data_IF_212303383129
#
_entry.id   IF_212303383129
#
_cell.length_a   1.000
_cell.length_b   1.000
_cell.length_c   1.000
_cell.angle_alpha   90.00
_cell.angle_beta   90.00
_cell.angle_gamma   90.00
#
_symmetry.space_group_name_H-M   'P 1'
#
loop_
_entity.id
_entity.type
_entity.pdbx_description
1 polymer ?
#
# COMPACT_ATOMS: atom_id res chain seq x y z
N UNK A 1 -3.13 1.72 -18.07
CA UNK A 1 -4.16 1.04 -19.25
C UNK A 1 -5.60 1.76 -18.95
N UNK A 2 -6.74 1.64 -20.17
CA UNK A 2 -7.82 2.06 -19.83
C UNK A 2 -8.91 1.28 -19.80
N UNK A 3 -9.83 1.21 -18.92
CA UNK A 3 -11.11 0.81 -18.70
C UNK A 3 -12.34 0.97 -19.14
N UNK A 4 -13.36 0.68 -19.86
CA UNK A 4 -14.60 0.88 -19.86
C UNK A 4 -15.79 -0.26 -19.18
N UNK A 5 -16.26 0.34 -18.60
CA UNK A 5 -17.07 -0.05 -17.14
C UNK A 5 -18.65 -0.14 -17.31
N UNK A 6 -19.61 -1.16 -17.79
CA UNK A 6 -20.84 -0.63 -17.68
C UNK A 6 -21.67 -0.97 -16.46
N UNK A 7 -21.77 0.24 -15.68
CA UNK A 7 -22.56 0.74 -14.62
C UNK A 7 -23.76 1.06 -14.40
N UNK A 8 -24.84 0.58 -13.71
CA UNK A 8 -25.98 1.15 -13.18
C UNK A 8 -25.89 2.92 -13.13
N UNK A 9 -26.38 3.73 -13.76
CA UNK A 9 -26.34 4.99 -13.82
C UNK A 9 -26.80 5.92 -12.36
N UNK A 10 -27.75 5.36 -12.07
CA UNK A 10 -27.97 5.82 -10.17
C UNK A 10 -26.53 5.63 -9.65
N UNK A 11 -25.80 4.42 -9.69
CA UNK A 11 -24.31 4.28 -9.06
C UNK A 11 -23.45 5.01 -8.93
N UNK A 12 -23.33 5.29 -10.68
CA UNK A 12 -22.34 6.11 -11.30
C UNK A 12 -22.67 7.72 -10.71
N UNK A 13 -23.59 8.04 -10.65
CA UNK A 13 -24.71 9.33 -10.21
C UNK A 13 -24.04 9.39 -8.50
N UNK A 14 -24.10 8.91 -8.10
CA UNK A 14 -24.51 8.71 -6.63
C UNK A 14 -22.49 8.90 -6.05
N UNK A 15 -21.86 8.00 -6.74
CA UNK A 15 -20.74 7.83 -6.57
C UNK A 15 -19.74 9.39 -6.90
N UNK A 16 -20.49 9.89 -8.08
CA UNK A 16 -19.79 11.69 -8.37
C UNK A 16 -20.10 12.38 -7.50
N UNK A 17 -21.36 12.22 -6.99
CA UNK A 17 -21.67 12.66 -5.92
C UNK A 17 -20.73 12.76 -4.66
N UNK A 18 -20.60 11.57 -4.32
CA UNK A 18 -19.46 11.41 -2.84
C UNK A 18 -18.19 11.47 -2.96
N UNK A 19 -17.43 11.60 -4.81
CA UNK A 19 -16.12 12.10 -5.04
C UNK A 19 -16.11 13.64 -5.09
N UNK A 20 -17.06 13.85 -5.39
CA UNK A 20 -16.97 15.31 -5.61
C UNK A 20 -17.23 16.11 -3.82
N UNK A 21 -17.87 15.49 -2.81
CA UNK A 21 -17.71 15.92 -1.49
C UNK A 21 -16.59 15.41 -0.86
N UNK A 22 -15.89 14.76 -1.36
CA UNK A 22 -14.32 14.17 -1.14
C UNK A 22 -12.75 14.86 -1.54
N UNK A 23 -13.60 16.08 -2.88
CA UNK A 23 -12.52 16.72 -3.46
C UNK A 23 -11.83 15.71 -4.43
N UNK A 24 -12.70 14.86 -5.16
CA UNK A 24 -11.82 13.98 -5.60
C UNK A 24 -12.44 13.75 -6.57
N UNK A 25 -12.58 12.46 -7.99
CA UNK A 25 -12.88 12.41 -8.69
C UNK A 25 -13.54 10.74 -8.65
N UNK A 26 -14.66 10.18 -9.61
CA UNK A 26 -15.14 8.79 -9.69
C UNK A 26 -13.77 8.04 -9.88
N UNK A 27 -13.21 8.22 -11.11
CA UNK A 27 -12.45 7.44 -12.03
C UNK A 27 -11.11 7.43 -10.76
N UNK A 28 -10.78 8.66 -9.96
CA UNK A 28 -9.76 8.42 -8.82
C UNK A 28 -10.41 7.33 -7.52
N UNK A 29 -11.60 7.62 -7.39
CA UNK A 29 -11.91 6.41 -6.51
C UNK A 29 -12.06 4.96 -6.79
N UNK A 30 -11.92 4.68 -7.94
CA UNK A 30 -11.64 4.02 -8.98
C UNK A 30 -10.36 2.99 -9.03
N UNK A 31 -9.48 4.39 -9.10
CA UNK A 31 -7.85 3.53 -8.77
C UNK A 31 -7.42 3.50 -7.27
N UNK A 32 -8.09 4.45 -6.53
CA UNK A 32 -7.23 3.91 -5.67
C UNK A 32 -8.17 2.59 -4.89
N UNK A 33 -9.59 2.46 -5.21
CA UNK A 33 -9.87 0.89 -4.46
C UNK A 33 -9.20 -0.42 -5.09
N UNK A 34 -8.98 -0.35 -6.91
CA UNK A 34 -8.00 -0.92 -7.53
C UNK A 34 -6.72 -1.22 -6.60
N UNK A 35 -6.28 -0.09 -6.50
CA UNK A 35 -4.64 -0.29 -5.69
C UNK A 35 -4.59 -0.98 -4.27
N UNK A 36 -5.85 -0.87 -3.62
CA UNK A 36 -5.97 -1.15 -2.17
C UNK A 36 -6.26 -2.30 -2.22
N UNK A 37 -7.02 -2.94 -3.76
CA UNK A 37 -7.30 -4.31 -3.67
C UNK A 37 -5.92 -5.41 -4.03
N UNK A 38 -5.47 -4.87 -4.96
CA UNK A 38 -4.10 -5.57 -5.43
C UNK A 38 -2.80 -4.92 -4.54
N UNK A 39 -3.14 -4.34 -3.73
CA UNK A 39 -2.09 -4.29 -2.28
C UNK A 39 -1.87 -5.47 -1.96
N UNK A 40 -3.08 -6.56 -1.83
CA UNK A 40 -2.97 -7.87 -0.99
C UNK A 40 -1.65 -8.42 -1.36
N UNK A 41 -1.90 -8.67 -3.10
CA UNK A 41 -0.56 -9.14 -4.03
C UNK A 41 0.75 -8.19 -3.31
N UNK A 42 0.84 -7.47 -2.61
CA UNK A 42 2.17 -6.94 -2.30
C UNK A 42 2.46 -7.65 -1.12
N UNK A 43 2.03 -7.98 -0.68
CA UNK A 43 2.58 -8.78 1.17
C UNK A 43 3.75 -9.61 0.21
N UNK A 44 3.22 -10.32 -0.26
CA UNK A 44 3.94 -11.98 -1.12
C UNK A 44 5.58 -11.16 -1.57
N UNK A 45 5.53 -9.75 -2.25
CA UNK A 45 6.42 -8.98 -2.65
C UNK A 45 7.18 -8.67 -1.86
N UNK A 46 6.35 -7.83 -0.26
CA UNK A 46 6.80 -7.48 0.79
C UNK A 46 8.19 -8.50 1.56
N UNK A 47 7.78 -9.67 1.73
CA UNK A 47 7.68 -11.31 2.14
C UNK A 47 8.64 -11.69 1.49
N UNK A 48 8.91 -11.45 0.33
CA UNK A 48 10.23 -11.79 -0.56
C UNK A 48 11.15 -11.07 -0.85
N UNK A 49 10.90 -9.62 -0.49
CA UNK A 49 11.90 -8.60 -0.21
C UNK A 49 12.70 -9.00 0.64
N UNK A 50 12.12 -9.10 2.04
CA UNK A 50 12.55 -9.38 3.52
C UNK A 50 13.10 -10.60 3.63
N UNK A 51 13.04 -11.54 2.96
CA UNK A 51 13.97 -12.76 2.68
C UNK A 51 15.00 -12.78 1.72
N UNK A 52 15.04 -11.72 0.89
CA UNK A 52 16.18 -11.47 0.53
C UNK A 52 17.06 -10.58 1.10
N UNK A 53 16.32 -9.91 2.22
CA UNK A 53 17.48 -8.96 2.98
C UNK A 53 17.83 -9.39 3.71
N UNK A 54 17.26 -10.66 4.54
CA UNK A 54 17.34 -11.51 5.52
C UNK A 54 18.95 -12.26 5.12
N UNK A 55 18.96 -12.60 3.87
CA UNK A 55 19.65 -13.94 3.00
C UNK A 55 21.06 -12.85 3.04
N UNK A 56 20.92 -11.84 2.41
CA UNK A 56 22.15 -11.19 1.90
C UNK A 56 22.38 -10.00 3.32
N UNK A 57 21.95 -10.31 4.43
CA UNK A 57 22.56 -9.55 5.48
C UNK A 57 23.37 -10.77 6.18
N UNK A 58 24.57 -10.39 6.16
CA UNK A 58 25.93 -10.97 7.13
C UNK A 58 25.73 -10.13 8.57
N UNK A 59 25.41 -9.16 8.72
CA UNK A 59 25.16 -8.55 9.96
C UNK A 59 24.80 -9.35 11.54
N UNK A 60 25.44 -9.63 12.49
CA UNK A 60 24.77 -10.50 13.32
C UNK A 60 24.98 -9.64 14.46
N UNK A 61 24.15 -9.85 14.95
CA UNK A 61 24.17 -9.02 16.87
C UNK A 61 25.44 -9.58 17.99
N UNK A 62 26.30 -8.87 18.20
CA UNK A 62 27.10 -9.51 19.20
C UNK A 62 26.91 -9.29 20.64
N UNK A 63 25.76 -9.32 21.16
CA UNK A 63 25.16 -9.00 22.56
C UNK A 63 23.94 -8.54 22.73
N UNK A 64 23.01 -8.38 23.65
CA UNK A 64 21.79 -7.57 23.98
C UNK A 64 22.20 -6.47 23.94
N UNK A 65 21.03 -5.42 23.42
CA UNK A 65 21.16 -4.29 23.70
C UNK A 65 20.67 -3.47 24.23
N UNK A 66 20.62 -2.14 25.30
CA UNK A 66 19.45 -1.26 25.63
C UNK A 66 18.90 -0.37 24.78
N UNK A 67 17.78 0.55 24.89
CA UNK A 67 17.15 1.06 24.19
C UNK A 67 18.08 2.72 24.16
N UNK A 68 19.13 3.22 25.38
CA UNK A 68 19.72 3.84 25.56
C UNK A 68 20.81 3.81 24.25
N UNK A 69 21.41 2.53 24.44
CA UNK A 69 22.58 2.11 23.49
C UNK A 69 21.87 2.70 22.13
N UNK A 70 20.88 1.78 21.82
CA UNK A 70 20.57 2.31 20.25
C UNK A 70 20.16 3.81 19.43
N UNK A 71 19.95 4.82 21.19
CA UNK A 71 19.71 6.28 20.84
C UNK A 71 21.49 6.91 20.78
N UNK A 72 21.80 6.41 20.87
CA UNK A 72 23.77 6.95 20.66
C UNK A 72 24.28 6.44 19.41
N UNK A 73 23.42 5.18 19.08
CA UNK A 73 24.28 5.06 17.55
C UNK A 73 23.77 5.04 16.35
N UNK A 74 22.88 6.09 16.29
CA UNK A 74 22.27 7.04 15.48
C UNK A 74 23.00 8.29 14.79
#
# INVERSE_FOLDING_TARGET
MNVTLSIDDRIVTEARRIAVARGTSLNQLIRDYLNELTRVDDAESVIAELNRIWADETYRSTGPWTREELYERA
#
